data_IF_745114887239
#
_entry.id   IF_745114887239
#
_cell.length_a   1.000
_cell.length_b   1.000
_cell.length_c   1.000
_cell.angle_alpha   90.00
_cell.angle_beta   90.00
_cell.angle_gamma   90.00
#
_symmetry.space_group_name_H-M   'P 1'
#
loop_
_entity.id
_entity.type
_entity.pdbx_description
1 polymer ?
#
# COMPACT_ATOMS: atom_id res chain seq x y z
N UNK A 1 7.83 21.73 16.88
CA UNK A 1 8.60 21.19 18.09
C UNK A 1 7.33 20.95 18.98
N UNK A 2 7.45 19.63 18.95
CA UNK A 2 6.36 18.64 20.28
C UNK A 2 7.47 19.20 21.48
N UNK A 3 7.40 19.76 22.21
CA UNK A 3 8.33 19.56 23.15
C UNK A 3 7.07 18.60 24.42
N UNK A 4 7.92 17.77 24.87
CA UNK A 4 7.65 17.20 25.40
C UNK A 4 8.57 16.42 27.18
N UNK A 5 8.36 16.55 28.32
CA UNK A 5 8.73 16.56 29.48
C UNK A 5 9.21 15.01 29.78
N UNK A 6 9.25 14.42 28.92
CA UNK A 6 10.17 12.93 29.03
C UNK A 6 11.05 13.18 28.04
N UNK A 7 11.92 12.78 28.71
CA UNK A 7 13.68 12.15 27.74
C UNK A 7 13.79 11.37 27.21
N UNK A 8 13.23 10.41 27.53
CA UNK A 8 13.69 8.41 26.69
C UNK A 8 12.07 7.89 26.81
N UNK A 9 12.02 6.92 26.03
CA UNK A 9 10.43 6.30 25.77
C UNK A 9 11.20 4.84 25.34
N UNK A 10 10.73 3.76 25.87
CA UNK A 10 11.04 2.07 25.36
C UNK A 10 10.22 2.19 24.56
N UNK A 11 10.54 1.80 23.12
CA UNK A 11 9.41 2.22 22.39
C UNK A 11 9.55 0.00 21.49
N UNK A 12 8.16 0.27 21.33
CA UNK A 12 8.34 -1.39 20.43
C UNK A 12 8.01 -1.34 18.98
N UNK A 13 8.59 -2.50 17.85
CA UNK A 13 8.57 -1.85 16.47
C UNK A 13 8.21 -3.20 16.70
N UNK A 14 7.57 -3.82 15.00
CA UNK A 14 7.08 -4.41 14.75
C UNK A 14 8.25 -5.01 13.71
N UNK A 15 8.18 -6.40 12.99
CA UNK A 15 8.87 -7.20 11.88
C UNK A 15 9.09 -5.72 10.82
N UNK A 16 8.37 -5.01 10.56
CA UNK A 16 8.71 -3.97 9.32
C UNK A 16 9.06 -2.72 9.94
N UNK A 17 9.37 -2.67 10.99
CA UNK A 17 10.12 -1.31 12.02
C UNK A 17 8.82 -0.38 12.02
N UNK A 18 7.79 -0.63 12.06
CA UNK A 18 6.68 0.36 12.49
C UNK A 18 6.57 0.25 14.08
N UNK A 19 6.33 1.47 15.03
CA UNK A 19 6.05 1.64 15.91
C UNK A 19 4.71 1.49 16.42
N UNK A 20 4.79 0.19 17.25
CA UNK A 20 3.46 -0.47 18.28
C UNK A 20 2.99 -0.48 18.89
N UNK A 21 3.55 0.01 19.96
CA UNK A 21 3.97 0.94 21.36
C UNK A 21 4.79 1.13 22.23
N UNK A 22 4.81 1.84 22.87
CA UNK A 22 5.61 3.53 23.38
C UNK A 22 5.48 3.01 25.01
N UNK A 23 6.16 3.26 25.86
CA UNK A 23 6.58 3.37 27.18
C UNK A 23 7.26 4.75 27.86
N UNK A 24 6.48 5.21 28.82
CA UNK A 24 7.83 6.27 29.18
C UNK A 24 8.73 5.57 30.07
N UNK A 25 9.89 6.24 29.74
CA UNK A 25 10.92 5.95 30.58
C UNK A 25 10.94 6.93 31.49
N UNK A 26 10.67 6.75 32.96
CA UNK A 26 11.04 8.22 34.16
C UNK A 26 11.91 8.01 34.71
N UNK A 27 13.32 7.39 34.08
CA UNK A 27 14.30 7.34 34.93
C UNK A 27 15.51 7.96 33.53
N UNK A 28 16.75 7.87 34.57
CA UNK A 28 17.81 8.08 33.00
C UNK A 28 18.42 6.72 32.87
N UNK A 29 18.47 6.34 30.75
CA UNK A 29 18.90 5.31 31.23
C UNK A 29 20.47 4.98 31.21
N UNK A 30 20.67 6.28 30.83
CA UNK A 30 22.31 6.24 30.59
C UNK A 30 23.36 6.34 31.81
N UNK A 31 22.83 6.05 33.36
CA UNK A 31 23.17 6.02 34.84
C UNK A 31 23.39 4.32 34.90
N UNK A 32 24.05 3.69 34.98
CA UNK A 32 24.45 2.14 35.28
C UNK A 32 23.78 1.76 36.29
N UNK A 33 23.17 2.53 37.18
CA UNK A 33 22.46 1.64 38.67
C UNK A 33 20.90 1.64 37.92
N UNK A 34 20.37 2.63 37.36
CA UNK A 34 19.33 1.98 36.33
C UNK A 34 19.28 0.80 35.06
N UNK A 35 20.29 0.21 35.18
CA UNK A 35 20.62 -1.28 34.20
C UNK A 35 19.31 -2.11 34.38
N UNK A 36 18.81 -2.73 35.41
CA UNK A 36 17.66 -3.46 35.73
C UNK A 36 16.27 -3.05 35.59
N UNK A 37 16.40 -1.79 35.73
CA UNK A 37 15.09 -0.33 35.05
C UNK A 37 14.64 -1.14 33.91
N UNK A 38 16.11 -0.43 32.80
CA UNK A 38 15.85 -0.73 31.58
C UNK A 38 15.39 -1.96 30.83
N UNK A 39 16.09 -2.79 31.55
CA UNK A 39 15.79 -4.58 31.20
C UNK A 39 14.22 -4.38 31.65
N UNK A 40 13.93 -4.38 32.86
CA UNK A 40 12.52 -4.46 33.15
C UNK A 40 11.42 -4.07 32.00
N UNK A 41 11.79 -2.58 31.87
CA UNK A 41 10.75 -1.91 31.05
C UNK A 41 10.73 -2.54 29.63
N UNK A 42 12.27 -2.71 29.11
CA UNK A 42 12.44 -3.54 27.54
C UNK A 42 11.56 -4.68 27.88
N UNK A 43 11.45 -5.16 28.70
CA UNK A 43 10.70 -6.91 28.85
C UNK A 43 8.95 -6.59 29.05
N UNK A 44 8.68 -5.63 29.63
CA UNK A 44 7.56 -4.89 29.36
C UNK A 44 6.65 -4.59 28.38
N UNK A 45 8.02 -3.77 26.86
CA UNK A 45 8.00 -3.28 25.89
C UNK A 45 7.60 -4.62 25.24
N UNK A 46 7.90 -5.70 25.12
CA UNK A 46 8.34 -6.97 24.55
C UNK A 46 6.25 -8.07 24.79
N UNK A 47 6.52 -7.42 26.13
CA UNK A 47 4.97 -8.64 26.27
C UNK A 47 4.26 -7.54 25.56
N UNK A 48 4.27 -6.55 24.91
CA UNK A 48 3.30 -5.72 23.90
C UNK A 48 2.92 -7.31 22.68
N UNK A 49 1.54 -7.26 22.20
CA UNK A 49 1.48 -8.27 20.91
C UNK A 49 1.85 -7.55 19.85
N UNK A 50 2.77 -8.48 18.63
CA UNK A 50 4.13 -8.14 17.46
C UNK A 50 5.08 -7.48 17.54
N UNK A 51 5.61 -7.18 19.08
CA UNK A 51 6.90 -6.79 19.38
C UNK A 51 7.98 -7.31 18.66
N UNK A 52 8.80 -7.19 17.86
CA UNK A 52 9.67 -7.88 17.35
C UNK A 52 11.07 -7.25 17.78
N UNK A 53 11.22 -6.22 17.98
CA UNK A 53 12.85 -5.22 18.71
C UNK A 53 11.86 -4.08 19.84
N UNK A 54 12.48 -4.08 20.73
CA UNK A 54 12.29 -3.24 21.75
C UNK A 54 13.19 -2.52 21.94
N UNK A 55 13.41 -0.86 22.12
CA UNK A 55 14.90 -0.44 22.45
C UNK A 55 14.72 0.95 23.20
N UNK A 56 15.37 1.55 23.89
CA UNK A 56 15.28 3.03 24.48
C UNK A 56 15.52 3.84 23.63
N UNK A 57 14.61 5.05 23.45
CA UNK A 57 15.13 6.15 22.02
C UNK A 57 14.91 7.33 22.66
N UNK A 58 15.31 8.28 22.65
CA UNK A 58 15.16 9.87 22.90
C UNK A 58 14.07 10.60 22.72
N UNK A 59 13.40 11.11 23.09
CA UNK A 59 12.11 11.68 22.98
C UNK A 59 12.30 12.78 21.35
N UNK A 60 13.30 13.19 20.64
CA UNK A 60 13.56 13.25 18.86
C UNK A 60 13.44 12.46 18.25
N UNK A 61 13.80 11.52 18.52
CA UNK A 61 13.80 10.01 17.72
C UNK A 61 12.60 9.42 17.88
N UNK A 62 11.61 9.82 19.11
CA UNK A 62 10.07 9.33 19.18
C UNK A 62 9.42 9.37 18.70
N UNK A 63 9.98 11.16 18.58
CA UNK A 63 8.85 11.78 17.73
C UNK A 63 8.71 12.11 15.93
N UNK A 64 10.42 11.41 15.68
CA UNK A 64 10.07 10.75 14.55
C UNK A 64 9.14 9.82 13.80
N UNK A 65 9.56 8.86 14.54
CA UNK A 65 8.61 7.71 14.57
C UNK A 65 6.97 8.00 14.85
N UNK A 66 6.33 8.83 15.58
CA UNK A 66 5.43 9.01 15.81
C UNK A 66 4.71 9.82 15.26
N UNK A 67 5.45 10.52 14.71
CA UNK A 67 4.88 12.34 13.78
C UNK A 67 5.46 12.60 12.49
N UNK A 68 6.90 11.93 12.29
CA UNK A 68 7.73 12.30 11.43
C UNK A 68 7.31 11.33 10.35
N UNK A 69 6.85 10.38 10.24
CA UNK A 69 6.26 9.86 9.26
C UNK A 69 7.72 8.59 8.73
N UNK A 70 8.53 8.17 9.95
CA UNK A 70 9.99 7.12 10.06
C UNK A 70 9.34 5.98 10.55
N UNK A 71 10.01 4.99 9.82
CA UNK A 71 10.17 3.84 10.52
C UNK A 71 11.39 3.19 10.48
N UNK A 72 11.43 2.51 12.06
CA UNK A 72 12.72 1.79 12.50
C UNK A 72 13.26 0.93 10.95
N UNK A 73 14.96 1.24 10.80
CA UNK A 73 15.25 0.87 10.16
C UNK A 73 16.25 -0.49 10.35
N UNK A 74 15.52 -2.02 9.55
CA UNK A 74 16.42 -2.88 9.96
C UNK A 74 17.79 -3.42 10.25
N UNK A 75 18.35 -2.88 9.34
CA UNK A 75 19.99 -2.94 9.78
C UNK A 75 20.59 -1.69 10.16
N UNK A 76 20.34 -0.53 10.40
CA UNK A 76 20.91 0.50 11.52
C UNK A 76 20.49 0.80 12.63
N UNK A 77 18.72 0.07 12.98
CA UNK A 77 18.22 0.85 13.87
C UNK A 77 17.71 1.98 14.16
N UNK A 78 17.79 3.19 13.06
CA UNK A 78 17.52 4.48 13.13
C UNK A 78 15.97 4.65 12.19
N UNK A 79 15.86 5.86 12.18
CA UNK A 79 14.15 6.32 12.06
C UNK A 79 14.97 7.05 10.53
N UNK A 80 14.31 5.71 9.61
CA UNK A 80 14.26 6.64 8.08
C UNK A 80 13.04 6.41 7.71
N UNK A 81 12.95 7.42 6.55
CA UNK A 81 11.09 7.81 6.13
C UNK A 81 10.48 6.19 5.39
N UNK A 82 9.59 6.58 6.23
CA UNK A 82 8.78 5.40 5.22
C UNK A 82 8.67 5.67 3.78
N UNK A 83 8.96 4.98 2.77
CA UNK A 83 8.40 5.03 1.73
C UNK A 83 7.32 3.60 1.40
N UNK A 84 6.00 3.87 1.45
CA UNK A 84 5.21 2.84 1.17
C UNK A 84 5.62 1.86 -0.69
N UNK A 85 4.96 0.83 -0.11
CA UNK A 85 5.87 -0.38 -0.78
C UNK A 85 5.36 -0.06 -2.33
N UNK A 86 5.61 -0.20 -3.64
CA UNK A 86 5.41 0.31 -4.83
C UNK A 86 4.22 -0.93 -5.45
N UNK A 87 3.18 -0.61 -5.69
CA UNK A 87 2.33 -1.74 -5.90
C UNK A 87 3.20 -3.01 -6.62
N UNK A 88 2.27 -4.34 -6.98
CA UNK A 88 3.48 -5.39 -7.55
C UNK A 88 3.25 -5.01 -8.96
N UNK A 89 3.66 -5.71 -9.45
CA UNK A 89 3.34 -6.36 -11.57
C UNK A 89 2.12 -6.57 -11.52
N UNK A 90 1.91 -7.32 -10.48
CA UNK A 90 0.40 -8.68 -10.84
C UNK A 90 -0.93 -7.42 -10.10
N UNK A 91 -0.49 -6.77 -9.39
CA UNK A 91 -1.75 -5.75 -8.75
C UNK A 91 -1.54 -4.46 -9.63
N UNK A 92 -0.91 -4.20 -10.75
CA UNK A 92 -0.55 -2.93 -11.42
C UNK A 92 -2.06 -3.50 -12.94
N UNK A 93 -1.39 -5.06 -12.37
CA UNK A 93 -2.31 -5.61 -14.17
C UNK A 93 -3.29 -5.55 -13.51
N UNK A 94 -3.87 -6.68 -13.00
CA UNK A 94 -5.53 -6.33 -12.37
C UNK A 94 -5.92 -5.58 -12.29
N UNK A 95 -5.54 -3.93 -12.03
CA UNK A 95 -5.78 -2.60 -11.90
C UNK A 95 -6.21 -2.31 -13.33
N UNK A 96 -5.07 -2.51 -13.97
CA UNK A 96 -5.45 -2.13 -15.57
C UNK A 96 -6.81 -2.84 -16.53
N UNK A 97 -6.57 -4.26 -15.76
CA UNK A 97 -7.54 -5.56 -16.94
C UNK A 97 -8.85 -4.94 -16.09
N UNK A 98 -8.97 -4.52 -14.61
CA UNK A 98 -10.40 -3.99 -14.26
C UNK A 98 -10.75 -2.78 -15.18
N UNK A 99 -10.08 -1.90 -15.27
CA UNK A 99 -10.34 -0.81 -16.05
C UNK A 99 -10.99 -0.65 -17.33
N UNK A 100 -9.94 -1.72 -18.15
CA UNK A 100 -10.71 -2.53 -19.44
C UNK A 100 -11.78 -3.18 -19.26
N UNK A 101 -11.93 -3.84 -18.70
CA UNK A 101 -13.11 -4.44 -18.38
C UNK A 101 -14.85 -3.68 -18.14
N UNK A 102 -14.40 -2.73 -17.45
CA UNK A 102 -15.59 -1.62 -17.13
C UNK A 102 -15.83 -1.07 -18.38
N UNK A 103 -14.47 -0.43 -19.29
CA UNK A 103 -14.70 0.38 -20.22
C UNK A 103 -15.30 -0.41 -21.56
N UNK A 104 -14.81 -1.46 -21.25
CA UNK A 104 -15.55 -2.74 -22.18
C UNK A 104 -17.03 -3.08 -22.25
N UNK A 105 -17.34 -2.93 -20.46
CA UNK A 105 -18.42 -3.56 -20.34
C UNK A 105 -19.54 -2.26 -20.65
N UNK A 106 -19.21 -1.03 -20.39
CA UNK A 106 -20.14 0.16 -20.84
C UNK A 106 -19.83 0.60 -21.98
N UNK A 107 -18.89 0.26 -23.02
CA UNK A 107 -19.08 0.32 -24.77
C UNK A 107 -20.44 -0.24 -25.11
N UNK A 108 -20.36 -2.05 -24.43
CA UNK A 108 -21.58 -2.86 -24.91
C UNK A 108 -22.49 -2.37 -24.93
N UNK A 109 -23.18 -1.62 -23.45
CA UNK A 109 -24.24 -1.36 -23.12
C UNK A 109 -24.58 -0.62 -24.13
N UNK A 110 -24.03 0.76 -24.47
CA UNK A 110 -23.82 2.02 -25.21
C UNK A 110 -24.39 1.50 -26.42
N UNK A 111 -23.48 0.53 -27.51
CA UNK A 111 -23.58 0.22 -28.58
C UNK A 111 -25.06 -0.91 -28.95
N UNK A 112 -25.16 -1.75 -27.25
CA UNK A 112 -26.13 -2.24 -27.28
C UNK A 112 -27.53 -1.78 -27.76
N UNK A 113 -27.92 -0.41 -26.68
CA UNK A 113 -28.82 0.34 -26.51
C UNK A 113 -29.01 0.76 -28.52
N UNK A 114 -27.98 1.37 -28.85
CA UNK A 114 -27.93 1.77 -30.28
C UNK A 114 -28.65 0.96 -31.66
N UNK A 115 -28.39 0.00 -31.08
CA UNK A 115 -28.74 -1.61 -32.19
C UNK A 115 -30.17 -1.62 -31.82
N UNK A 116 -30.47 -1.30 -30.62
CA UNK A 116 -31.89 -1.51 -30.16
C UNK A 116 -32.77 -0.71 -31.41
N UNK A 117 -32.26 0.70 -30.90
CA UNK A 117 -32.75 1.89 -31.53
C UNK A 117 -33.07 1.69 -33.02
N UNK A 118 -31.50 1.04 -33.78
CA UNK A 118 -31.88 1.17 -35.00
C UNK A 118 -32.58 -0.17 -35.48
N UNK A 119 -32.77 -1.26 -35.09
CA UNK A 119 -33.64 -2.21 -35.45
C UNK A 119 -35.08 -1.90 -34.82
N UNK A 120 -35.30 -1.29 -34.07
CA UNK A 120 -36.62 -0.50 -34.03
C UNK A 120 -37.24 0.43 -35.05
N UNK A 121 -36.48 1.40 -34.99
CA UNK A 121 -36.30 1.70 -36.48
C UNK A 121 -36.33 1.27 -38.12
N UNK A 122 -36.04 -0.27 -38.17
CA UNK A 122 -35.95 -0.74 -39.05
C UNK A 122 -34.67 -0.46 -40.31
N UNK A 123 -34.03 0.40 -39.44
CA UNK A 123 -32.44 1.08 -39.79
C UNK A 123 -31.59 0.55 -40.25
N UNK A 124 -31.48 -0.45 -41.49
CA UNK A 124 -30.28 -1.75 -41.66
C UNK A 124 -29.22 -1.54 -41.60
N UNK A 125 -28.67 -0.01 -42.16
CA UNK A 125 -27.46 -0.01 -42.78
C UNK A 125 -26.71 0.47 -41.29
N UNK A 126 -27.35 0.82 -40.32
CA UNK A 126 -26.78 1.67 -39.17
C UNK A 126 -26.83 0.27 -37.96
N UNK A 127 -27.67 -0.24 -38.24
CA UNK A 127 -27.63 -1.65 -37.40
C UNK A 127 -26.20 -2.57 -37.51
N UNK A 128 -26.13 -2.78 -39.40
CA UNK A 128 -25.24 -3.24 -39.70
C UNK A 128 -23.35 -2.67 -39.49
N UNK A 129 -23.34 -1.14 -39.42
CA UNK A 129 -22.01 -0.46 -38.92
C UNK A 129 -22.44 -0.86 -37.31
N UNK A 130 -23.22 -0.71 -36.29
CA UNK A 130 -22.99 -0.70 -35.60
C UNK A 130 -22.53 -2.59 -34.47
N UNK A 131 -22.91 -3.69 -35.91
CA UNK A 131 -22.21 -4.40 -35.34
C UNK A 131 -21.00 -4.86 -36.10
N UNK A 132 -20.35 -3.92 -36.97
CA UNK A 132 -18.95 -3.88 -37.15
C UNK A 132 -18.15 -3.44 -36.05
N UNK A 133 -19.23 -1.98 -35.31
CA UNK A 133 -18.19 -1.46 -33.83
C UNK A 133 -17.72 -2.93 -33.01
N UNK A 134 -19.13 -3.71 -32.52
CA UNK A 134 -19.25 -4.96 -31.63
C UNK A 134 -17.73 -5.64 -31.71
N UNK A 135 -17.92 -5.93 -33.32
CA UNK A 135 -16.48 -6.96 -33.41
C UNK A 135 -15.11 -5.94 -33.58
N UNK A 136 -15.18 -4.89 -33.57
CA UNK A 136 -13.83 -3.94 -33.38
C UNK A 136 -13.46 -4.16 -32.24
N UNK A 137 -14.34 -3.63 -31.38
CA UNK A 137 -14.50 -3.65 -29.61
C UNK A 137 -14.34 -4.80 -28.90
N UNK A 138 -14.82 -6.16 -29.22
CA UNK A 138 -14.11 -7.32 -28.88
C UNK A 138 -12.45 -7.46 -29.32
N UNK A 139 -12.22 -6.92 -30.69
CA UNK A 139 -10.57 -7.60 -31.03
C UNK A 139 -9.42 -6.09 -30.24
N UNK A 140 -10.14 -4.90 -30.34
CA UNK A 140 -9.19 -3.91 -29.32
C UNK A 140 -9.52 -4.70 -27.09
N UNK A 141 -10.35 -5.05 -27.33
CA UNK A 141 -10.30 -5.51 -25.79
C UNK A 141 -9.64 -6.70 -25.50
N UNK A 142 -9.59 -7.67 -26.41
CA UNK A 142 -8.76 -9.00 -26.59
C UNK A 142 -7.74 -8.48 -26.91
N UNK A 143 -7.01 -7.94 -27.69
CA UNK A 143 -5.69 -7.19 -27.57
C UNK A 143 -4.88 -6.65 -26.51
N UNK A 144 -5.94 -5.77 -25.74
CA UNK A 144 -5.01 -5.16 -24.87
C UNK A 144 -5.14 -6.05 -23.28
N UNK A 145 -5.94 -6.82 -23.46
CA UNK A 145 -6.01 -7.82 -22.45
C UNK A 145 -4.75 -8.84 -22.73
N UNK A 146 -4.65 -9.09 -23.29
CA UNK A 146 -3.33 -10.04 -23.90
C UNK A 146 -2.14 -9.22 -23.59
N UNK A 147 -2.40 -7.74 -23.93
CA UNK A 147 -0.87 -6.74 -23.60
C UNK A 147 -0.76 -6.83 -22.10
N UNK A 148 -1.94 -6.54 -21.29
CA UNK A 148 -1.63 -6.62 -19.94
C UNK A 148 -1.20 -7.96 -19.59
N UNK A 149 -1.33 -8.98 -19.68
CA UNK A 149 -0.72 -10.44 -19.71
C UNK A 149 0.72 -10.52 -20.12
N UNK A 150 1.04 -9.98 -21.08
CA UNK A 150 2.18 -9.84 -21.60
C UNK A 150 3.16 -9.50 -20.59
N UNK A 151 2.66 -7.82 -20.30
CA UNK A 151 3.44 -7.12 -19.30
C UNK A 151 3.52 -7.68 -18.32
N UNK A 152 3.13 -8.47 -17.67
CA UNK A 152 3.49 -9.48 -16.53
C UNK A 152 4.48 -10.34 -16.93
N UNK A 153 4.90 -10.69 -17.86
CA UNK A 153 5.94 -11.85 -17.54
C UNK A 153 7.32 -11.26 -18.20
N UNK A 154 7.60 -9.85 -18.87
CA UNK A 154 8.28 -8.72 -19.28
C UNK A 154 9.18 -7.98 -17.92
N UNK A 155 8.87 -7.84 -16.90
CA UNK A 155 9.38 -7.36 -15.95
C UNK A 155 10.99 -8.35 -15.29
N UNK A 156 11.16 -9.45 -15.98
CA UNK A 156 11.87 -10.50 -15.47
C UNK A 156 13.09 -10.44 -15.85
N UNK A 157 13.90 -9.36 -15.97
CA UNK A 157 15.10 -9.34 -16.50
C UNK A 157 16.31 -7.63 -15.92
#
# INVERSE_FOLDING_TARGET
>A
MFKTNVEYYGVGFDSSGNRICAHICDFDPKKEKNAGKVEELLKKVKETENVTVAEIVDSDTYNQYLNGGCVRDKETGKPVAYVPPEPTAEEKAASKQALLDAEYTAAQQKLGQSLLVANLNNDTDTAASIQNEYADLNTYYKEQSDAIAASMTGDGK
#
